data_IF_653358239687
#
_entry.id   IF_653358239687
#
_cell.length_a   1.000
_cell.length_b   1.000
_cell.length_c   1.000
_cell.angle_alpha   90.00
_cell.angle_beta   90.00
_cell.angle_gamma   90.00
#
_symmetry.space_group_name_H-M   'P 1'
#
loop_
_entity.id
_entity.type
_entity.pdbx_description
1 polymer ?
#
# COMPACT_ATOMS: atom_id res chain seq x y z
N UNK A 1 -9.59 -65.40 -19.17
CA UNK A 1 -9.98 -64.51 -20.35
C UNK A 1 -10.36 -63.47 -19.43
N UNK A 2 -11.28 -63.64 -18.93
CA UNK A 2 -12.00 -62.59 -17.72
C UNK A 2 -11.67 -62.59 -16.15
N UNK A 3 -11.02 -63.60 -15.85
CA UNK A 3 -10.65 -63.58 -14.51
C UNK A 3 -9.19 -63.14 -14.68
N UNK A 4 -8.16 -62.91 -15.62
CA UNK A 4 -6.44 -62.08 -15.88
C UNK A 4 -7.40 -60.47 -15.88
N UNK A 5 -8.20 -60.28 -17.15
CA UNK A 5 -8.75 -59.02 -16.82
C UNK A 5 -9.45 -58.03 -16.10
N UNK A 6 -9.70 -59.21 -14.97
CA UNK A 6 -9.78 -58.40 -13.89
C UNK A 6 -8.79 -58.44 -12.84
N UNK A 7 -8.30 -59.58 -12.29
CA UNK A 7 -6.64 -59.66 -12.05
C UNK A 7 -5.87 -58.12 -12.38
N UNK A 8 -5.78 -57.60 -13.63
CA UNK A 8 -4.83 -56.37 -14.35
C UNK A 8 -5.43 -55.38 -13.73
N UNK A 9 -7.19 -55.47 -14.02
CA UNK A 9 -8.08 -54.20 -13.37
C UNK A 9 -7.58 -53.91 -11.85
N UNK A 10 -8.03 -55.11 -11.06
CA UNK A 10 -7.79 -54.99 -9.58
C UNK A 10 -5.98 -54.43 -9.30
N UNK A 11 -5.68 -55.14 -9.98
CA UNK A 11 -3.93 -54.38 -9.71
C UNK A 11 -3.57 -53.14 -10.10
N UNK A 12 -4.04 -52.71 -11.60
CA UNK A 12 -4.04 -51.12 -11.41
C UNK A 12 -5.03 -50.14 -11.02
N UNK A 13 -6.20 -51.13 -10.31
CA UNK A 13 -6.83 -50.12 -9.17
C UNK A 13 -6.22 -50.14 -7.72
N UNK A 14 -5.88 -50.72 -7.12
CA UNK A 14 -4.28 -50.91 -6.30
C UNK A 14 -3.27 -50.32 -6.38
N UNK A 15 -3.10 -49.87 -7.77
CA UNK A 15 -2.13 -48.82 -8.15
C UNK A 15 -2.40 -47.82 -7.67
N UNK A 16 -3.78 -46.89 -7.88
CA UNK A 16 -4.55 -45.79 -7.60
C UNK A 16 -4.81 -45.64 -6.24
N UNK A 17 -5.26 -46.98 -5.61
CA UNK A 17 -5.33 -46.86 -3.94
C UNK A 17 -4.09 -46.93 -3.22
N UNK A 18 -3.86 -45.74 -2.34
CA UNK A 18 -2.83 -46.15 -1.81
C UNK A 18 -1.44 -45.85 -2.01
N UNK A 19 -0.89 -44.47 -2.44
CA UNK A 19 0.15 -43.34 -2.41
C UNK A 19 -0.78 -42.30 -1.38
N UNK A 20 -2.07 -42.61 -1.36
CA UNK A 20 -2.26 -41.10 -0.13
C UNK A 20 -1.96 -41.60 1.72
N UNK A 21 -0.32 -41.55 1.43
CA UNK A 21 0.41 -41.53 3.05
C UNK A 21 -0.78 -40.62 3.65
N UNK A 22 -0.17 -40.82 4.83
CA UNK A 22 -0.72 -39.83 5.97
C UNK A 22 -0.28 -38.17 6.13
N UNK A 23 1.45 -38.97 5.49
CA UNK A 23 2.51 -37.94 4.65
C UNK A 23 1.61 -36.87 3.74
N UNK A 24 1.10 -37.61 2.69
CA UNK A 24 0.70 -36.71 1.80
C UNK A 24 -0.68 -36.06 2.32
N UNK A 25 -1.46 -36.30 3.03
CA UNK A 25 -2.40 -35.72 3.44
C UNK A 25 -2.65 -34.65 4.42
N UNK A 26 -0.76 -34.98 5.04
CA UNK A 26 -0.11 -33.28 5.75
C UNK A 26 0.68 -32.35 4.85
N UNK A 27 0.94 -32.97 3.96
CA UNK A 27 2.03 -31.90 2.93
C UNK A 27 0.90 -31.23 2.19
N UNK A 28 -0.33 -31.81 1.45
CA UNK A 28 -1.65 -30.84 1.14
C UNK A 28 -2.07 -30.15 2.27
N UNK A 29 -2.12 -30.31 3.32
CA UNK A 29 -2.85 -29.46 4.29
C UNK A 29 -1.58 -28.24 4.49
N UNK A 30 -0.33 -28.83 4.93
CA UNK A 30 0.78 -27.34 4.98
C UNK A 30 1.09 -26.66 3.40
N UNK A 31 0.66 -26.87 2.56
CA UNK A 31 0.81 -26.41 1.03
C UNK A 31 -0.73 -25.40 1.45
N UNK A 32 -2.15 -26.15 1.58
CA UNK A 32 -2.89 -25.15 2.07
C UNK A 32 -3.36 -24.01 2.98
N UNK A 33 -2.43 -24.09 4.18
CA UNK A 33 -2.46 -23.83 4.77
C UNK A 33 -1.65 -22.39 4.73
N UNK A 34 -0.59 -22.43 4.53
CA UNK A 34 0.87 -21.70 3.55
C UNK A 34 -0.04 -20.65 2.66
N UNK A 35 -0.56 -20.85 1.63
CA UNK A 35 -1.36 -20.50 0.53
C UNK A 35 -2.51 -19.60 1.42
N UNK A 36 -3.12 -20.45 2.28
CA UNK A 36 -4.08 -19.29 3.07
C UNK A 36 -3.85 -18.22 4.15
N UNK A 37 -2.47 -18.81 4.55
CA UNK A 37 -2.00 -17.51 5.07
C UNK A 37 -1.42 -16.18 4.39
N UNK A 38 -0.69 -16.32 2.95
CA UNK A 38 0.00 -15.59 2.37
C UNK A 38 -1.35 -15.03 1.67
N UNK A 39 -2.07 -15.31 1.50
CA UNK A 39 -3.66 -14.96 0.58
C UNK A 39 -4.26 -13.96 1.25
N UNK A 40 -4.45 -14.29 2.81
CA UNK A 40 -4.61 -13.20 4.21
C UNK A 40 -4.15 -12.35 4.44
N UNK A 41 -2.73 -12.57 4.22
CA UNK A 41 -1.55 -11.40 4.48
C UNK A 41 -1.40 -10.37 3.65
N UNK A 42 -1.67 -10.56 2.44
CA UNK A 42 -0.51 -10.25 0.91
C UNK A 42 -1.82 -9.78 0.26
N UNK A 43 -2.91 -10.27 0.23
CA UNK A 43 -4.13 -10.50 -1.02
C UNK A 43 -4.87 -9.66 -1.08
N UNK A 44 -5.49 -10.31 0.16
CA UNK A 44 -6.69 -9.51 0.65
C UNK A 44 -6.89 -8.39 0.77
N UNK A 45 -8.03 -7.68 0.30
CA UNK A 45 -8.42 -6.21 0.36
C UNK A 45 -7.26 -5.32 -0.65
N UNK A 46 -6.35 -6.00 -1.43
CA UNK A 46 -5.99 -5.18 -2.61
C UNK A 46 -5.70 -5.78 -4.13
N UNK A 47 -5.42 -4.32 -5.19
CA UNK A 47 -6.03 -4.68 -6.64
C UNK A 47 -6.07 -6.23 -6.92
N UNK A 48 -4.71 -6.80 -5.97
CA UNK A 48 -3.98 -8.07 -6.54
C UNK A 48 -5.46 -9.23 -5.97
N UNK A 49 -6.11 -9.13 -5.32
CA UNK A 49 -7.15 -9.82 -5.09
C UNK A 49 -8.02 -10.42 -6.32
N UNK A 50 -8.19 -9.13 -6.79
CA UNK A 50 -8.81 -9.54 -8.51
C UNK A 50 -8.10 -10.26 -9.18
N UNK A 51 -6.75 -10.23 -9.35
CA UNK A 51 -5.95 -11.07 -10.53
C UNK A 51 -6.01 -12.30 -10.14
N UNK A 52 -6.03 -12.76 -8.62
CA UNK A 52 -5.97 -14.11 -8.15
C UNK A 52 -7.55 -14.76 -8.22
N UNK A 53 -8.08 -13.80 -8.07
CA UNK A 53 -9.92 -14.36 -8.46
C UNK A 53 -9.99 -14.94 -10.22
N UNK A 54 -9.05 -14.14 -11.16
CA UNK A 54 -9.19 -14.00 -12.59
C UNK A 54 -8.39 -15.53 -12.96
N UNK A 55 -7.29 -15.21 -12.44
CA UNK A 55 -6.53 -17.01 -12.52
C UNK A 55 -7.46 -18.20 -12.15
N UNK A 56 -8.08 -17.89 -10.76
CA UNK A 56 -8.64 -18.99 -10.47
C UNK A 56 -10.18 -19.23 -10.95
N UNK A 57 -10.96 -17.97 -11.73
CA UNK A 57 -11.57 -18.27 -13.15
C UNK A 57 -10.84 -19.15 -14.08
N UNK A 58 -9.95 -18.74 -14.51
CA UNK A 58 -9.35 -19.47 -15.60
C UNK A 58 -8.68 -21.18 -15.25
N UNK A 59 -8.77 -21.55 -13.95
CA UNK A 59 -8.21 -22.76 -13.89
C UNK A 59 -9.13 -23.82 -13.85
N UNK A 60 -10.77 -23.36 -13.05
CA UNK A 60 -12.04 -23.59 -12.59
C UNK A 60 -12.21 -23.79 -14.45
N UNK A 61 -12.31 -23.15 -15.39
CA UNK A 61 -12.68 -23.09 -16.50
C UNK A 61 -11.58 -24.14 -17.19
N UNK A 62 -10.74 -24.59 -16.98
CA UNK A 62 -9.77 -25.69 -17.71
C UNK A 62 -10.18 -26.70 -17.12
N UNK A 63 -10.41 -27.03 -16.11
CA UNK A 63 -11.21 -28.39 -15.18
C UNK A 63 -11.99 -28.81 -15.37
N UNK A 64 -13.04 -27.73 -15.44
CA UNK A 64 -14.68 -27.93 -16.38
C UNK A 64 -14.15 -28.60 -17.58
N UNK A 65 -13.42 -27.71 -18.36
CA UNK A 65 -12.99 -28.51 -19.61
C UNK A 65 -12.56 -29.70 -19.89
N UNK A 66 -11.96 -30.34 -18.62
CA UNK A 66 -11.50 -31.38 -18.42
C UNK A 66 -12.86 -32.02 -18.32
N UNK A 67 -13.73 -32.04 -17.21
CA UNK A 67 -14.69 -32.50 -16.84
C UNK A 67 -15.55 -32.95 -18.16
N UNK A 68 -15.23 -31.91 -18.95
CA UNK A 68 -16.77 -31.98 -20.46
C UNK A 68 -15.77 -33.43 -21.47
N UNK A 69 -14.81 -33.41 -21.51
CA UNK A 69 -14.16 -34.30 -22.25
C UNK A 69 -14.29 -35.89 -21.57
N UNK A 70 -14.57 -35.50 -20.14
CA UNK A 70 -14.72 -37.05 -19.82
C UNK A 70 -16.06 -37.54 -20.10
N UNK A 71 -17.02 -36.81 -20.10
CA UNK A 71 -18.63 -37.14 -20.15
C UNK A 71 -18.65 -36.96 -21.71
N UNK A 72 -17.91 -37.19 -22.60
CA UNK A 72 -17.93 -37.78 -24.11
C UNK A 72 -17.91 -36.48 -25.00
N UNK A 73 -18.12 -34.83 -24.37
CA UNK A 73 -18.33 -33.50 -25.00
C UNK A 73 -17.00 -33.25 -25.39
N UNK A 74 -16.43 -34.28 -26.16
CA UNK A 74 -14.78 -33.79 -26.81
C UNK A 74 -14.96 -32.24 -27.31
N UNK A 75 -15.25 -32.31 -28.32
CA UNK A 75 -15.38 -31.20 -29.05
C UNK A 75 -15.36 -29.46 -28.25
N UNK A 76 -16.58 -29.48 -27.65
CA UNK A 76 -16.86 -28.02 -27.02
C UNK A 76 -15.17 -28.51 -25.66
N UNK A 77 -15.23 -29.54 -25.15
CA UNK A 77 -14.63 -29.65 -24.11
C UNK A 77 -13.21 -29.04 -25.08
N UNK A 78 -12.13 -29.33 -25.79
CA UNK A 78 -11.55 -28.99 -26.40
C UNK A 78 -11.37 -27.52 -26.99
N UNK A 79 -12.74 -26.92 -27.23
CA UNK A 79 -12.67 -25.50 -27.61
C UNK A 79 -12.56 -24.74 -26.53
N UNK A 80 -13.30 -25.00 -25.22
CA UNK A 80 -12.96 -24.14 -24.58
C UNK A 80 -11.69 -24.77 -23.68
N UNK A 81 -10.67 -26.09 -23.90
CA UNK A 81 -9.27 -25.63 -23.42
C UNK A 81 -8.44 -24.94 -24.43
N UNK A 82 -8.71 -24.79 -25.56
CA UNK A 82 -7.90 -23.49 -26.39
C UNK A 82 -8.14 -22.54 -26.12
N UNK A 83 -9.44 -21.94 -25.75
CA UNK A 83 -10.09 -20.48 -25.80
C UNK A 83 -8.98 -20.00 -24.40
N UNK A 84 -9.13 -21.11 -23.06
CA UNK A 84 -8.56 -20.70 -22.14
C UNK A 84 -7.21 -20.35 -22.01
N UNK A 85 -6.55 -21.46 -23.17
CA UNK A 85 -5.17 -21.56 -23.45
C UNK A 85 -4.74 -19.67 -23.71
N UNK A 86 -5.38 -19.53 -24.78
CA UNK A 86 -5.06 -18.48 -25.65
C UNK A 86 -5.47 -17.21 -24.78
N UNK A 87 -6.37 -17.07 -23.58
CA UNK A 87 -6.34 -16.07 -23.20
C UNK A 87 -5.39 -15.95 -21.80
N UNK A 88 -4.83 -17.53 -21.04
CA UNK A 88 -3.96 -16.80 -20.42
C UNK A 88 -2.13 -16.71 -20.73
N UNK A 89 -1.80 -17.35 -21.86
CA UNK A 89 -1.09 -16.66 -22.99
C UNK A 89 -1.04 -15.13 -23.38
N UNK A 90 -2.20 -14.59 -23.56
CA UNK A 90 -2.35 -13.28 -23.61
C UNK A 90 -2.46 -12.55 -22.29
N UNK A 91 -2.63 -12.90 -21.01
CA UNK A 91 -2.92 -12.72 -19.69
C UNK A 91 -1.06 -12.25 -19.68
N UNK A 92 -0.46 -13.13 -19.81
CA UNK A 92 0.95 -13.16 -19.54
C UNK A 92 1.62 -12.54 -20.42
N UNK A 93 1.88 -11.75 -21.50
CA UNK A 93 1.98 -10.83 -22.33
C UNK A 93 1.27 -9.06 -21.95
N UNK A 94 0.50 -9.10 -21.66
CA UNK A 94 -0.40 -8.18 -21.36
C UNK A 94 0.61 -7.91 -20.08
N UNK A 95 0.64 -8.54 -18.95
CA UNK A 95 0.94 -8.31 -17.77
C UNK A 95 2.53 -8.79 -18.17
N UNK A 96 3.24 -8.73 -18.83
CA UNK A 96 4.39 -8.88 -18.87
C UNK A 96 5.60 -7.70 -18.24
N UNK A 97 5.07 -6.50 -18.14
CA UNK A 97 5.72 -5.47 -17.47
C UNK A 97 5.36 -5.72 -15.67
N UNK A 98 4.24 -5.72 -15.50
CA UNK A 98 3.92 -5.95 -14.10
C UNK A 98 5.39 -7.24 -13.39
N UNK A 99 4.90 -8.40 -14.37
CA UNK A 99 5.99 -9.30 -13.79
C UNK A 99 7.15 -8.84 -13.80
N UNK A 100 7.53 -8.48 -14.83
CA UNK A 100 9.11 -7.81 -14.63
C UNK A 100 9.34 -7.01 -13.40
N UNK A 101 8.20 -5.84 -13.19
CA UNK A 101 8.44 -4.92 -11.95
C UNK A 101 8.38 -5.87 -10.46
N UNK A 102 7.70 -6.96 -10.56
CA UNK A 102 7.46 -7.78 -9.44
C UNK A 102 8.85 -8.56 -8.74
N UNK A 103 9.68 -9.25 -10.35
CA UNK A 103 10.80 -9.77 -10.57
C UNK A 103 12.20 -8.78 -10.10
N UNK A 104 11.95 -7.48 -10.42
CA UNK A 104 12.59 -6.65 -10.20
C UNK A 104 12.87 -6.43 -8.47
N UNK A 105 11.42 -6.14 -7.89
CA UNK A 105 11.25 -6.21 -6.31
C UNK A 105 11.76 -7.36 -5.89
N UNK A 106 11.42 -8.60 -5.83
CA UNK A 106 12.23 -9.80 -5.65
C UNK A 106 14.16 -9.75 -5.40
N UNK A 107 14.31 -9.55 -6.48
CA UNK A 107 15.68 -9.03 -7.19
C UNK A 107 16.31 -8.33 -6.39
N UNK A 108 15.82 -7.28 -5.55
CA UNK A 108 16.36 -6.01 -4.65
C UNK A 108 16.49 -7.01 -2.93
N UNK A 109 17.55 -6.91 -2.97
CA UNK A 109 18.07 -7.63 -1.45
C UNK A 109 17.09 -6.94 -0.34
N UNK A 110 16.59 -5.48 -0.09
CA UNK A 110 15.64 -5.14 0.59
C UNK A 110 14.55 -6.05 1.12
N UNK A 111 13.82 -7.14 0.29
CA UNK A 111 12.70 -8.01 0.58
C UNK A 111 12.83 -9.08 1.73
N UNK A 112 13.79 -9.67 1.30
CA UNK A 112 14.56 -10.93 2.12
C UNK A 112 14.61 -10.23 3.27
N UNK A 113 15.56 -8.97 3.76
CA UNK A 113 15.81 -8.31 4.76
C UNK A 113 14.72 -7.42 5.49
N UNK A 114 13.69 -7.19 4.74
CA UNK A 114 12.18 -7.01 5.51
C UNK A 114 11.43 -8.19 6.04
N UNK A 115 11.25 -9.67 5.40
CA UNK A 115 11.00 -10.90 5.55
C UNK A 115 12.28 -11.52 6.84
N UNK A 116 13.08 -11.24 6.67
CA UNK A 116 14.23 -11.85 7.84
C UNK A 116 13.89 -11.15 8.81
N UNK A 117 14.04 -9.71 8.67
CA UNK A 117 14.00 -8.69 9.96
C UNK A 117 12.48 -8.27 10.19
N UNK A 118 12.18 -9.27 11.23
CA UNK A 118 11.11 -9.19 12.11
C UNK A 118 11.73 -8.22 13.35
N UNK A 119 12.29 -7.55 13.15
CA UNK A 119 12.54 -6.44 13.99
C UNK A 119 12.12 -5.27 13.47
N UNK A 120 11.10 -4.80 13.53
CA UNK A 120 11.03 -3.50 15.00
C UNK A 120 12.36 -3.58 15.45
N UNK A 121 13.49 -3.03 14.98
CA UNK A 121 14.73 -2.85 14.95
C UNK A 121 14.51 -1.09 15.59
N UNK A 122 13.68 -0.91 16.77
CA UNK A 122 14.27 1.16 17.43
C UNK A 122 15.27 1.45 16.58
N UNK A 123 15.31 2.24 15.56
CA UNK A 123 16.37 2.66 14.94
C UNK A 123 17.33 3.28 15.88
N UNK A 124 18.71 2.41 15.93
CA UNK A 124 19.45 2.65 17.08
C UNK A 124 20.80 3.46 16.75
N UNK A 125 19.35 4.58 16.21
CA UNK A 125 20.69 6.05 15.91
C UNK A 125 18.99 6.95 16.01
N UNK A 126 19.50 7.68 17.93
CA UNK A 126 18.58 8.45 18.47
C UNK A 126 18.43 10.05 17.89
N UNK A 127 17.93 9.97 17.00
CA UNK A 127 17.13 11.10 16.05
C UNK A 127 15.81 10.84 15.94
N UNK A 128 15.12 11.98 16.83
CA UNK A 128 13.74 12.02 17.20
C UNK A 128 13.42 12.54 15.79
N UNK A 129 12.73 11.69 14.35
CA UNK A 129 12.69 12.11 13.59
C UNK A 129 11.54 12.96 13.46
N UNK A 130 10.80 13.28 14.35
CA UNK A 130 9.63 13.86 14.50
C UNK A 130 9.79 15.25 15.07
N UNK A 131 10.72 15.08 16.08
CA UNK A 131 11.53 16.77 16.39
C UNK A 131 12.42 17.23 15.48
N UNK A 132 12.97 16.77 14.42
CA UNK A 132 13.76 17.29 13.52
C UNK A 132 12.57 17.97 12.50
N UNK A 133 11.43 17.40 11.93
CA UNK A 133 10.41 17.63 10.80
C UNK A 133 9.84 18.73 12.17
N UNK A 134 9.30 19.04 13.56
CA UNK A 134 9.02 20.28 13.60
C UNK A 134 10.10 21.20 13.72
N UNK A 135 10.93 20.53 14.22
CA UNK A 135 12.34 22.26 14.45
C UNK A 135 12.30 22.90 12.42
N UNK A 136 12.28 21.81 11.69
CA UNK A 136 12.47 22.23 10.42
C UNK A 136 10.97 23.18 10.09
N UNK A 137 9.71 22.59 9.96
CA UNK A 137 8.37 23.00 9.84
C UNK A 137 7.98 24.89 11.03
N UNK A 138 9.01 24.49 11.75
CA UNK A 138 8.63 25.72 12.59
C UNK A 138 9.47 26.61 11.99
N UNK A 139 10.62 26.24 11.46
CA UNK A 139 11.55 27.51 10.33
C UNK A 139 10.74 28.12 9.42
N UNK A 140 10.18 26.56 8.29
CA UNK A 140 9.80 26.77 7.27
C UNK A 140 8.66 27.60 7.19
N UNK A 141 7.84 27.67 7.99
CA UNK A 141 6.44 28.19 8.39
C UNK A 141 6.66 29.66 8.67
N UNK A 142 7.67 30.01 9.64
CA UNK A 142 7.69 31.39 10.33
C UNK A 142 8.46 32.63 9.29
N UNK A 143 8.75 31.31 7.94
CA UNK A 143 9.59 32.45 7.16
C UNK A 143 9.02 32.39 5.92
N UNK A 144 7.75 31.67 6.05
CA UNK A 144 6.91 31.47 4.96
C UNK A 144 7.08 30.91 3.46
N UNK A 145 8.20 30.03 4.18
CA UNK A 145 9.17 29.03 2.90
C UNK A 145 7.78 27.40 2.09
N UNK A 146 7.08 27.74 1.07
CA UNK A 146 6.56 27.00 1.01
C UNK A 146 6.90 25.49 1.16
N UNK A 147 6.67 24.33 1.50
CA UNK A 147 7.25 22.80 1.92
C UNK A 147 5.96 22.30 1.52
N UNK A 148 6.54 21.10 1.30
CA UNK A 148 5.68 19.72 1.00
C UNK A 148 6.52 18.22 1.20
N UNK A 149 5.84 17.41 2.53
CA UNK A 149 6.22 16.06 2.44
C UNK A 149 5.21 15.01 2.71
N UNK A 150 6.10 14.18 1.81
CA UNK A 150 4.98 13.50 1.42
C UNK A 150 5.30 11.81 2.84
N UNK A 151 4.51 11.69 3.85
CA UNK A 151 5.30 10.21 4.56
C UNK A 151 4.57 8.70 3.68
N UNK A 152 5.39 8.29 2.94
CA UNK A 152 4.60 7.13 2.41
C UNK A 152 4.78 5.66 3.31
N UNK A 153 4.05 5.08 3.42
CA UNK A 153 3.75 3.90 3.96
C UNK A 153 4.21 2.10 3.27
N UNK A 154 4.93 2.06 3.87
CA UNK A 154 5.75 0.57 3.05
C UNK A 154 5.04 0.02 2.25
N UNK A 155 3.85 -0.25 2.32
CA UNK A 155 3.07 -0.99 1.09
C UNK A 155 2.33 -0.33 -0.08
N UNK A 156 3.02 1.25 0.05
CA UNK A 156 2.57 2.11 -1.67
C UNK A 156 3.60 1.61 -2.48
N UNK A 157 3.03 1.08 -3.35
CA UNK A 157 3.69 1.02 -4.65
C UNK A 157 3.63 2.14 -5.83
N UNK A 158 3.02 3.40 -5.64
CA UNK A 158 2.69 4.07 -6.45
C UNK A 158 3.53 4.67 -7.42
N UNK A 159 3.64 4.43 -8.46
CA UNK A 159 5.26 4.86 -9.42
C UNK A 159 5.82 6.57 -9.88
N UNK A 160 4.39 7.25 -9.18
CA UNK A 160 5.30 8.70 -9.46
C UNK A 160 5.88 9.11 -8.04
N UNK A 161 6.27 8.52 -7.01
CA UNK A 161 7.22 8.68 -5.83
C UNK A 161 8.43 8.17 -6.47
N UNK A 162 9.07 7.45 -7.70
CA UNK A 162 10.28 7.21 -8.29
C UNK A 162 10.24 8.03 -9.01
N UNK A 163 9.28 9.43 -9.48
CA UNK A 163 10.04 10.11 -10.29
C UNK A 163 10.20 11.94 -9.56
N UNK A 164 11.77 11.97 -9.35
CA UNK A 164 12.24 12.74 -8.68
C UNK A 164 14.01 12.54 -8.40
N UNK A 165 14.51 13.85 -7.46
CA UNK A 165 16.02 13.49 -7.31
C UNK A 165 15.87 12.73 -6.58
N UNK A 166 16.73 11.02 -5.96
CA UNK A 166 16.58 10.63 -5.55
C UNK A 166 18.01 10.86 -4.54
N UNK A 167 17.54 10.90 -3.15
CA UNK A 167 18.48 11.35 -2.24
C UNK A 167 19.10 10.45 -1.53
N UNK A 168 18.08 9.57 -0.69
CA UNK A 168 18.72 7.85 0.46
C UNK A 168 19.45 8.74 1.42
N UNK A 169 18.81 9.57 2.35
CA UNK A 169 19.40 10.61 3.35
C UNK A 169 18.65 10.43 4.77
N UNK A 170 19.95 10.48 5.66
CA UNK A 170 19.11 10.72 7.27
C UNK A 170 18.63 11.91 7.28
N UNK A 171 17.58 11.72 7.92
CA UNK A 171 16.41 12.85 8.28
C UNK A 171 17.07 13.90 8.93
N UNK A 172 17.45 14.97 8.91
CA UNK A 172 18.10 16.34 9.65
C UNK A 172 17.47 17.54 9.28
N UNK A 173 17.17 18.04 10.13
CA UNK A 173 16.23 19.68 9.95
C UNK A 173 16.95 20.65 8.82
N UNK A 174 18.25 20.56 8.89
CA UNK A 174 19.27 21.57 8.13
C UNK A 174 19.07 20.86 6.27
N UNK A 175 19.07 19.59 6.49
CA UNK A 175 18.36 19.11 5.66
C UNK A 175 17.43 19.56 4.59
N UNK A 176 16.20 19.08 5.71
CA UNK A 176 15.11 19.60 5.24
C UNK A 176 15.36 21.27 4.70
N UNK A 177 15.64 21.75 5.57
CA UNK A 177 15.81 23.26 5.24
C UNK A 177 16.71 23.56 3.82
N UNK A 178 17.57 22.56 3.75
CA UNK A 178 18.25 22.96 2.25
C UNK A 178 17.66 22.49 1.12
N UNK A 179 16.40 21.19 1.23
CA UNK A 179 15.71 20.81 0.05
C UNK A 179 14.44 22.16 -0.04
N UNK A 180 13.58 22.59 0.89
CA UNK A 180 12.81 23.46 0.54
C UNK A 180 13.43 25.13 0.43
N UNK A 181 15.04 25.04 0.20
CA UNK A 181 15.41 26.28 -0.08
C UNK A 181 14.83 27.02 -1.39
N UNK A 182 14.23 28.50 -1.34
CA UNK A 182 13.81 29.08 -2.52
C UNK A 182 15.15 29.51 -3.53
N UNK A 183 14.30 28.91 -4.76
CA UNK A 183 15.23 29.24 -6.22
C UNK A 183 16.24 27.87 -6.00
N UNK A 184 16.04 26.56 -5.64
CA UNK A 184 16.90 25.49 -5.49
C UNK A 184 16.19 24.25 -6.40
N UNK A 185 17.04 23.39 -7.26
CA UNK A 185 16.56 22.16 -8.15
C UNK A 185 15.19 21.38 -7.15
N UNK A 186 15.38 21.50 -6.12
CA UNK A 186 14.78 20.83 -5.39
C UNK A 186 13.92 21.05 -4.53
N UNK A 187 13.52 22.24 -4.46
CA UNK A 187 12.22 23.05 -3.99
C UNK A 187 10.76 22.77 -4.66
N UNK A 188 10.87 22.15 -5.98
CA UNK A 188 9.87 22.60 -6.70
C UNK A 188 9.50 21.32 -6.75
N UNK A 189 9.04 20.65 -5.55
CA UNK A 189 7.67 19.63 -5.89
C UNK A 189 7.80 19.18 -4.13
N UNK A 190 7.65 17.49 -3.93
CA UNK A 190 7.56 17.33 -3.07
C UNK A 190 8.78 16.53 -2.32
N UNK A 191 9.56 16.27 -1.09
CA UNK A 191 10.02 15.58 -0.33
C UNK A 191 9.02 14.47 -0.14
N UNK A 192 9.86 13.15 -0.27
CA UNK A 192 9.23 11.91 0.36
C UNK A 192 9.59 11.25 1.09
N UNK A 193 9.34 10.76 2.50
CA UNK A 193 10.26 10.06 3.18
C UNK A 193 9.30 8.97 2.89
N UNK A 194 10.08 8.27 3.70
CA UNK A 194 9.96 6.14 3.52
C UNK A 194 11.14 5.41 4.72
N UNK A 195 10.19 4.89 5.29
CA UNK A 195 10.80 3.86 6.53
C UNK A 195 12.38 5.03 7.27
N UNK A 196 11.36 6.12 7.17
CA UNK A 196 12.50 7.44 8.39
C UNK A 196 13.26 7.73 7.23
N UNK A 197 13.80 7.25 6.26
CA UNK A 197 14.59 8.59 5.69
C UNK A 197 14.08 9.45 4.69
N UNK A 198 14.98 10.17 4.02
CA UNK A 198 14.45 10.91 3.16
C UNK A 198 14.63 10.25 2.17
N UNK A 199 13.94 9.65 1.01
CA UNK A 199 14.05 8.58 -0.59
C UNK A 199 14.24 10.07 -1.30
N UNK A 200 13.47 10.88 -1.97
CA UNK A 200 13.24 11.59 -2.85
C UNK A 200 13.22 12.64 -2.50
N UNK A 201 13.25 13.82 -3.78
CA UNK A 201 12.95 15.34 -3.33
C UNK A 201 12.76 16.07 -4.43
N UNK A 202 11.62 17.07 -5.14
CA UNK A 202 11.70 17.38 -6.25
C UNK A 202 10.99 16.44 -7.07
N UNK A 203 9.82 15.51 -6.30
CA UNK A 203 8.86 14.64 -6.91
C UNK A 203 7.40 15.57 -6.97
N UNK A 204 7.48 15.23 -8.19
CA UNK A 204 6.38 16.16 -8.93
C UNK A 204 4.51 14.92 -8.36
N UNK A 205 3.68 15.37 -7.33
CA UNK A 205 2.64 14.91 -7.21
C UNK A 205 1.19 15.46 -8.45
N UNK A 206 0.28 14.42 -8.22
CA UNK A 206 -0.77 14.92 -8.60
C UNK A 206 -1.90 15.76 -7.92
N UNK A 207 -2.39 16.49 -8.78
CA UNK A 207 -3.17 17.70 -8.11
C UNK A 207 -4.78 17.48 -7.85
N UNK A 208 -5.28 17.47 -7.08
CA UNK A 208 -6.71 17.07 -7.09
C UNK A 208 -7.34 17.75 -8.05
N UNK A 209 -8.47 17.33 -8.30
CA UNK A 209 -9.79 17.91 -9.70
C UNK A 209 -11.10 18.46 -8.89
N UNK A 210 -10.76 18.59 -7.74
CA UNK A 210 -12.03 19.06 -6.99
C UNK A 210 -12.39 20.22 -7.20
N UNK A 211 -13.27 21.06 -7.98
CA UNK A 211 -13.51 22.38 -8.48
C UNK A 211 -13.68 23.20 -6.85
N UNK A 212 -14.20 22.55 -5.59
CA UNK A 212 -14.37 23.59 -4.54
C UNK A 212 -13.13 23.88 -3.82
N UNK A 213 -11.94 23.24 -4.07
CA UNK A 213 -10.54 23.49 -3.45
C UNK A 213 -9.78 24.33 -3.76
N UNK A 214 -10.05 24.21 -5.53
CA UNK A 214 -8.82 24.66 -6.68
C UNK A 214 -9.03 26.20 -6.25
N UNK A 215 -10.24 27.52 -5.57
CA UNK A 215 -9.70 29.07 -5.63
C UNK A 215 -9.36 29.04 -4.25
N UNK A 216 -9.15 27.79 -3.38
CA UNK A 216 -9.10 28.12 -1.85
C UNK A 216 -7.22 28.14 -1.79
N UNK A 217 -7.15 26.97 -2.05
CA UNK A 217 -5.55 26.33 -1.85
C UNK A 217 -5.14 26.28 -3.15
N UNK A 218 -3.52 26.76 -3.00
CA UNK A 218 -2.34 26.78 -3.52
C UNK A 218 -1.94 25.50 -4.25
N UNK A 219 -0.83 24.91 -5.18
CA UNK A 219 -0.86 24.00 -5.82
C UNK A 219 -0.15 23.21 -4.78
N UNK A 220 0.68 23.63 -3.95
CA UNK A 220 0.89 22.41 -3.01
C UNK A 220 0.30 21.66 -2.04
N UNK A 221 -1.18 22.42 -1.78
CA UNK A 221 -1.97 21.76 -0.73
C UNK A 221 -2.81 20.99 -2.14
N UNK A 222 -3.50 21.29 -2.75
CA UNK A 222 -3.71 20.50 -4.26
C UNK A 222 -3.17 19.21 -4.41
N UNK A 223 -1.65 19.26 -4.41
CA UNK A 223 -0.98 18.07 -4.45
C UNK A 223 -0.79 17.75 -3.43
N UNK A 224 -0.86 17.63 -1.71
CA UNK A 224 -1.41 16.97 -0.80
C UNK A 224 -2.74 16.55 -0.62
N UNK A 225 -3.33 16.82 -1.38
CA UNK A 225 -4.69 16.41 -1.47
C UNK A 225 -4.61 15.62 -2.31
N UNK A 226 -4.39 15.49 -3.65
CA UNK A 226 -4.48 14.60 -4.74
C UNK A 226 -3.94 13.62 -4.61
N UNK A 227 -2.31 13.45 -3.96
CA UNK A 227 -1.85 12.50 -3.84
C UNK A 227 -2.70 11.58 -2.61
N UNK A 228 -3.04 12.26 -1.83
CA UNK A 228 -4.33 11.68 -0.43
C UNK A 228 -5.12 10.92 -1.16
N UNK A 229 -5.57 11.46 -2.24
CA UNK A 229 -6.80 10.97 -2.53
C UNK A 229 -6.68 9.45 -3.62
N UNK A 230 -5.40 9.10 -3.61
CA UNK A 230 -5.38 8.01 -4.82
C UNK A 230 -4.18 6.77 -3.68
N UNK A 231 -3.14 7.64 -2.89
CA UNK A 231 -2.58 6.74 -1.79
C UNK A 231 -2.69 6.89 -0.49
N UNK A 232 -2.63 5.34 0.11
CA UNK A 232 -2.28 5.51 1.78
C UNK A 232 -1.25 6.36 1.72
N UNK A 233 -1.14 7.78 2.25
CA UNK A 233 0.12 8.45 2.54
C UNK A 233 -0.47 9.62 3.27
N UNK A 234 0.48 9.90 4.39
CA UNK A 234 -0.13 11.45 4.60
C UNK A 234 0.48 12.21 4.03
N UNK A 235 0.56 13.48 3.87
CA UNK A 235 1.05 14.57 3.41
C UNK A 235 1.21 15.85 4.32
N UNK A 236 2.25 16.45 4.99
CA UNK A 236 2.61 17.66 5.53
C UNK A 236 2.82 18.83 4.21
N UNK A 237 1.89 20.12 4.46
CA UNK A 237 1.88 21.31 3.77
C UNK A 237 2.53 22.60 4.74
N UNK A 238 3.57 23.16 4.27
CA UNK A 238 3.44 24.52 4.83
C UNK A 238 2.99 25.36 3.40
N UNK A 239 2.38 26.42 3.76
CA UNK A 239 2.09 27.39 3.00
C UNK A 239 3.23 28.60 2.72
N UNK A 240 3.29 28.96 1.50
CA UNK A 240 4.69 29.67 1.08
C UNK A 240 3.60 31.38 1.25
N UNK A 241 2.42 31.35 0.96
CA UNK A 241 1.84 32.91 1.21
C UNK A 241 1.30 33.29 3.17
N UNK A 242 0.83 32.00 3.92
CA UNK A 242 0.77 32.20 4.94
C UNK A 242 1.44 32.22 5.89
N UNK A 243 2.36 30.94 5.82
CA UNK A 243 3.13 30.48 6.72
C UNK A 243 2.20 28.88 7.31
N UNK A 244 1.26 28.72 7.51
CA UNK A 244 0.43 28.03 7.61
C UNK A 244 0.81 26.46 7.52
N UNK A 245 0.25 25.47 8.51
CA UNK A 245 0.69 24.46 8.33
C UNK A 245 -0.44 23.81 8.81
N UNK A 246 -0.24 22.86 7.52
CA UNK A 246 -1.46 21.67 7.28
C UNK A 246 -1.26 20.05 7.26
N UNK A 247 -2.16 19.30 7.13
CA UNK A 247 -1.36 17.70 7.35
C UNK A 247 -2.76 17.43 6.40
N UNK A 248 -2.33 16.45 5.22
CA UNK A 248 -3.47 15.65 4.43
C UNK A 248 -3.84 14.85 4.60
N UNK A 249 -4.56 14.02 4.91
CA UNK A 249 -4.90 12.67 5.00
C UNK A 249 -6.23 11.78 4.27
N UNK A 250 -6.18 11.26 3.64
CA UNK A 250 -7.46 10.38 2.72
C UNK A 250 -8.63 11.87 2.30
N UNK A 251 -7.50 12.36 1.09
CA UNK A 251 -8.33 13.76 0.66
C UNK A 251 -8.78 14.57 1.25
N UNK A 252 -8.42 14.80 3.05
CA UNK A 252 -9.07 15.56 3.93
C UNK A 252 -7.64 16.73 4.09
N UNK A 253 -7.72 17.53 4.17
CA UNK A 253 -6.57 18.80 4.71
C UNK A 253 -7.23 19.24 6.12
N UNK A 254 -6.18 18.83 7.24
CA UNK A 254 -6.13 19.65 8.43
C UNK A 254 -5.76 20.54 8.85
N UNK A 255 -5.51 21.98 9.18
CA UNK A 255 -5.20 23.00 9.22
C UNK A 255 -4.68 22.69 11.15
N UNK A 256 -3.49 23.04 11.50
CA UNK A 256 -3.00 23.25 13.01
C UNK A 256 -1.96 24.66 12.93
N UNK A 257 -2.77 24.87 14.22
CA UNK A 257 -2.79 26.18 14.69
C UNK A 257 -1.39 26.52 15.97
N UNK A 258 -1.34 25.18 16.55
CA UNK A 258 -0.51 25.29 17.72
C UNK A 258 0.46 23.59 16.87
N UNK A 259 1.70 23.97 16.92
CA UNK A 259 2.98 22.97 16.73
C UNK A 259 2.98 21.23 17.36
N UNK A 260 2.39 21.84 18.97
CA UNK A 260 2.51 21.03 20.29
C UNK A 260 1.51 20.04 19.23
N UNK A 261 0.06 20.10 19.28
CA UNK A 261 -0.70 19.44 18.36
C UNK A 261 -0.01 18.86 17.04
N UNK A 262 0.53 19.03 16.24
CA UNK A 262 0.93 18.83 15.24
C UNK A 262 1.88 17.85 15.49
N UNK A 263 2.90 17.49 16.60
CA UNK A 263 3.94 16.79 17.00
C UNK A 263 3.35 15.33 17.51
N UNK A 264 1.61 15.53 18.14
CA UNK A 264 1.33 14.25 18.42
C UNK A 264 0.86 13.75 17.71
N UNK A 265 0.44 14.06 16.53
CA UNK A 265 -0.61 13.81 15.11
C UNK A 265 0.66 13.22 14.14
N UNK A 266 1.64 14.10 13.68
CA UNK A 266 2.85 13.18 13.31
C UNK A 266 3.51 11.82 13.90
N UNK A 267 3.96 12.14 15.05
CA UNK A 267 4.17 10.83 16.30
C UNK A 267 2.67 9.53 15.36
N UNK A 268 1.93 9.60 15.63
CA UNK A 268 0.30 8.84 15.59
C UNK A 268 1.02 8.60 14.19
N UNK A 269 1.14 9.17 13.14
CA UNK A 269 0.70 9.05 11.47
C UNK A 269 2.45 8.74 10.93
N UNK A 270 3.42 8.25 11.73
CA UNK A 270 4.59 7.54 11.90
C UNK A 270 4.82 6.53 12.07
N UNK A 271 3.33 5.99 13.31
CA UNK A 271 3.36 4.63 14.02
C UNK A 271 4.77 4.80 15.29
N UNK A 272 5.29 5.68 15.72
CA UNK A 272 6.37 5.80 16.40
C UNK A 272 5.71 6.13 17.92
N UNK A 273 5.07 5.01 18.22
CA UNK A 273 4.42 4.85 19.90
C UNK A 273 5.72 4.82 20.49
N UNK A 274 5.73 5.81 21.75
CA UNK A 274 6.54 5.82 22.79
C UNK A 274 5.50 4.76 23.80
N UNK A 275 6.02 3.50 24.14
CA UNK A 275 5.50 2.55 25.50
C UNK A 275 5.28 3.34 26.63
N UNK A 276 5.45 4.34 26.76
CA UNK A 276 5.80 5.65 27.96
C UNK A 276 4.32 5.89 28.84
N UNK A 277 3.30 6.11 27.56
CA UNK A 277 2.06 6.84 28.25
C UNK A 277 1.00 6.37 28.01
N UNK A 278 0.55 4.94 27.78
CA UNK A 278 -0.56 4.27 27.49
C UNK A 278 -1.88 3.79 28.69
N UNK A 279 -0.82 4.43 30.03
CA UNK A 279 -1.69 4.59 31.24
C UNK A 279 -2.52 5.67 31.36
N UNK A 280 -3.16 6.40 30.75
CA UNK A 280 -3.49 7.64 31.21
C UNK A 280 -4.87 8.20 30.36
N UNK A 281 -4.46 7.77 28.99
CA UNK A 281 -5.55 8.47 27.89
C UNK A 281 -6.59 7.94 27.29
N UNK A 282 -7.44 6.46 28.11
CA UNK A 282 -8.62 5.51 27.60
C UNK A 282 -9.86 6.68 27.60
N UNK A 283 -9.78 7.84 28.14
CA UNK A 283 -10.89 8.55 28.22
C UNK A 283 -11.57 9.58 27.18
N UNK A 284 -10.54 10.28 26.54
CA UNK A 284 -10.70 11.09 25.26
C UNK A 284 -10.74 11.33 23.74
N UNK A 285 -11.22 10.36 23.43
CA UNK A 285 -12.33 9.80 22.19
C UNK A 285 -13.87 10.24 22.40
N UNK A 286 -14.11 11.70 23.15
CA UNK A 286 -15.97 11.82 23.05
C UNK A 286 -15.99 12.34 21.78
N UNK A 287 -17.33 11.12 21.37
CA UNK A 287 -17.50 10.82 19.93
C UNK A 287 -18.91 11.92 19.95
N UNK A 288 -19.39 12.63 20.77
CA UNK A 288 -19.98 13.39 21.30
C UNK A 288 -20.61 14.89 20.71
N UNK A 289 -19.11 15.14 19.96
CA UNK A 289 -19.26 16.87 19.16
C UNK A 289 -19.41 16.51 17.69
N UNK A 290 -19.53 15.13 17.42
CA UNK A 290 -20.30 14.87 15.82
C UNK A 290 -21.57 15.07 15.22
N UNK A 291 -22.30 14.69 16.59
CA UNK A 291 -23.79 14.13 16.54
C UNK A 291 -24.75 15.35 16.98
N UNK A 292 -24.06 16.59 17.40
CA UNK A 292 -25.10 17.68 17.83
C UNK A 292 -24.71 18.78 16.49
N UNK A 293 -23.83 18.71 15.45
CA UNK A 293 -24.08 19.24 14.44
C UNK A 293 -24.85 18.91 13.38
N UNK A 294 -25.23 17.68 13.34
CA UNK A 294 -26.18 17.17 12.35
C UNK A 294 -28.20 17.28 12.54
N UNK A 295 -28.17 17.96 14.08
CA UNK A 295 -29.47 17.69 14.57
C UNK A 295 -30.13 19.77 14.71
N UNK A 296 -28.90 20.47 14.15
CA UNK A 296 -29.21 21.81 14.17
C UNK A 296 -29.27 22.14 12.66
N UNK A 297 -28.48 21.47 11.90
CA UNK A 297 -29.60 21.64 10.27
C UNK A 297 -30.40 21.57 9.99
N UNK A 298 -32.15 20.47 11.16
CA UNK A 298 -33.25 19.91 10.63
C UNK A 298 -34.47 20.80 11.57
N UNK A 299 -33.54 21.63 12.35
CA UNK A 299 -34.46 22.56 13.08
C UNK A 299 -34.86 24.60 12.17
N UNK A 300 -34.10 24.58 11.16
CA UNK A 300 -34.45 25.83 10.73
C UNK A 300 -34.76 25.76 9.42
N UNK A 301 -35.47 24.80 8.55
CA UNK A 301 -36.60 24.58 7.82
C UNK A 301 -38.06 24.23 8.01
N UNK A 302 -38.32 25.17 9.08
CA UNK A 302 -40.17 25.65 9.11
C UNK A 302 -40.19 26.35 9.59
#
# INVERSE_FOLDING_TARGET
>A
MIDELLAQFYNQVKAIDLSFNWLNAAEVLIIVATMYAVYRKFIKNTQAEKLVKGILYLALAWAFSEVLIKIDLRIIGMFIQTLVTMIALSLIVIFQPELRRFLGYLGQGGFINELITNKHTPLETEVDIVKELIEAVKFLSKNKIGALIVFQNSIDTSSFFDVGTKIDAIISTELILTIFHPNTPLHDGAMIIKQGKIHSAGVLLPLTEDPKLSWRYGTRHRAAIGVTEISDCACLVVSEETGNVSVSLDGALKKYDDLATLKLDLENILGIKNESDVTNKKTIFKIDNLITIKKNEHENKQ
#
